data_IF_842424853467
#
_entry.id   IF_842424853467
#
_cell.length_a   1.000
_cell.length_b   1.000
_cell.length_c   1.000
_cell.angle_alpha   90.00
_cell.angle_beta   90.00
_cell.angle_gamma   90.00
#
_symmetry.space_group_name_H-M   'P 1'
#
loop_
_entity.id
_entity.type
_entity.pdbx_description
1 polymer ?
#
# COMPACT_ATOMS: atom_id res chain seq x y z
N UNK A 1 -14.56 -8.94 28.54
CA UNK A 1 -13.72 -9.98 27.71
C UNK A 1 -15.06 -10.17 26.49
N UNK A 2 -14.00 -10.46 25.59
CA UNK A 2 -14.35 -10.22 24.21
C UNK A 2 -14.29 -12.31 24.00
N UNK A 3 -14.72 -12.92 24.94
CA UNK A 3 -14.81 -14.51 24.76
C UNK A 3 -15.86 -15.02 23.77
N UNK A 4 -15.37 -15.59 22.77
CA UNK A 4 -16.32 -16.83 21.84
C UNK A 4 -16.45 -15.89 20.68
N UNK A 5 -15.77 -14.42 20.63
CA UNK A 5 -16.10 -13.86 19.04
C UNK A 5 -15.16 -14.88 18.20
N UNK A 6 -15.72 -14.89 16.67
CA UNK A 6 -15.31 -16.17 15.48
C UNK A 6 -13.93 -14.41 15.08
N UNK A 7 -12.56 -14.53 14.59
CA UNK A 7 -12.37 -14.09 14.16
C UNK A 7 -11.15 -14.90 12.76
N UNK A 8 -11.35 -14.49 11.71
CA UNK A 8 -10.46 -15.10 11.05
C UNK A 8 -9.41 -13.83 10.68
N UNK A 9 -8.18 -14.51 11.06
CA UNK A 9 -6.55 -13.60 11.10
C UNK A 9 -5.70 -14.09 9.33
N UNK A 10 -5.52 -13.07 8.47
CA UNK A 10 -4.94 -13.21 7.25
C UNK A 10 -3.17 -13.63 7.42
N UNK A 11 -3.32 -14.90 7.61
CA UNK A 11 -1.55 -15.66 7.68
C UNK A 11 -0.54 -15.52 6.63
N UNK A 12 0.17 -14.42 6.45
CA UNK A 12 0.84 -14.91 5.64
C UNK A 12 2.39 -15.26 5.40
N UNK A 13 2.07 -16.21 6.60
CA UNK A 13 3.69 -17.07 6.80
C UNK A 13 4.57 -16.19 7.30
N UNK A 14 4.78 -14.85 7.39
CA UNK A 14 5.46 -14.13 7.89
C UNK A 14 5.33 -14.01 9.73
N UNK A 15 6.17 -13.11 10.40
CA UNK A 15 6.32 -13.13 12.03
C UNK A 15 5.36 -12.50 12.47
N UNK A 16 4.24 -11.50 11.97
CA UNK A 16 3.60 -10.44 12.47
C UNK A 16 2.26 -11.64 12.62
N UNK A 17 2.13 -11.45 11.23
CA UNK A 17 0.64 -12.21 11.16
C UNK A 17 0.47 -13.51 12.24
N UNK A 18 1.60 -14.21 12.33
CA UNK A 18 1.88 -15.14 13.53
C UNK A 18 2.01 -14.91 14.69
N UNK A 19 2.49 -13.58 15.18
CA UNK A 19 2.23 -12.99 16.69
C UNK A 19 0.54 -12.60 16.45
N UNK A 20 0.07 -11.84 15.76
CA UNK A 20 -1.26 -11.33 15.48
C UNK A 20 -1.75 -12.99 16.00
N UNK A 21 -2.13 -13.87 14.99
CA UNK A 21 -2.87 -14.93 15.97
C UNK A 21 -3.07 -15.33 16.54
N UNK A 22 -1.31 -15.66 17.47
CA UNK A 22 -1.46 -15.73 18.96
C UNK A 22 -2.16 -14.99 19.59
N UNK A 23 -1.61 -13.77 19.73
CA UNK A 23 -2.35 -12.54 20.56
C UNK A 23 -3.91 -12.62 20.82
N UNK A 24 -4.52 -12.65 19.61
CA UNK A 24 -6.18 -12.86 19.53
C UNK A 24 -6.48 -13.97 20.51
N UNK A 25 -5.59 -15.16 19.99
CA UNK A 25 -6.12 -17.00 20.64
C UNK A 25 -6.10 -16.52 22.51
N UNK A 26 -5.20 -15.92 22.69
CA UNK A 26 -4.53 -15.35 24.22
C UNK A 26 -5.80 -14.49 25.09
N UNK A 27 -6.27 -13.55 23.66
CA UNK A 27 -7.29 -12.83 24.15
C UNK A 27 -8.93 -13.30 24.02
N UNK A 28 -8.74 -14.79 23.91
CA UNK A 28 -9.84 -15.48 23.97
C UNK A 28 -11.14 -15.36 22.65
N UNK A 29 -10.75 -15.04 21.44
CA UNK A 29 -11.41 -15.23 19.85
C UNK A 29 -11.19 -17.00 20.18
N UNK A 30 -12.27 -16.70 19.31
CA UNK A 30 -12.38 -18.39 18.38
C UNK A 30 -11.71 -17.94 17.18
N UNK A 31 -10.40 -18.05 16.74
CA UNK A 31 -9.37 -17.52 15.69
C UNK A 31 -9.52 -19.03 14.59
N UNK A 32 -9.76 -18.63 13.51
CA UNK A 32 -8.90 -19.08 12.12
C UNK A 32 -8.25 -18.55 11.67
N UNK A 33 -7.41 -19.42 11.35
CA UNK A 33 -5.77 -18.87 9.92
C UNK A 33 -6.39 -18.92 8.84
N UNK A 34 -5.94 -17.94 7.88
CA UNK A 34 -6.23 -18.10 6.39
C UNK A 34 -5.08 -17.78 5.70
N UNK A 35 -4.69 -18.20 4.65
CA UNK A 35 -4.16 -18.32 3.84
C UNK A 35 -4.19 -17.95 2.10
N UNK A 36 -4.26 -16.52 1.93
CA UNK A 36 -4.71 -16.21 0.58
C UNK A 36 -3.50 -16.57 -0.24
N UNK A 37 -3.50 -17.64 -1.12
CA UNK A 37 -3.14 -18.57 -1.92
C UNK A 37 -2.87 -17.85 -3.34
N UNK A 38 -1.83 -17.01 -4.22
CA UNK A 38 -1.67 -16.33 -5.29
C UNK A 38 -1.60 -17.03 -6.52
N UNK A 39 -1.38 -18.50 -6.27
CA UNK A 39 -1.22 -19.00 -7.32
C UNK A 39 -0.24 -19.38 -8.00
N UNK A 40 0.12 -20.39 -9.28
CA UNK A 40 1.69 -19.53 -9.97
C UNK A 40 1.95 -19.34 -10.94
N UNK A 41 1.17 -18.00 -10.82
CA UNK A 41 1.39 -16.88 -11.19
C UNK A 41 2.44 -16.17 -10.91
N UNK A 42 2.82 -16.20 -9.44
CA UNK A 42 4.29 -15.30 -9.04
C UNK A 42 5.36 -16.17 -9.38
N UNK A 43 5.10 -18.18 -9.45
CA UNK A 43 6.66 -18.46 -9.48
C UNK A 43 6.71 -18.56 -11.02
N UNK A 44 5.57 -18.23 -12.38
CA UNK A 44 6.16 -17.70 -13.82
C UNK A 44 7.19 -16.38 -13.83
N UNK A 45 6.46 -15.04 -12.93
CA UNK A 45 7.13 -14.20 -12.92
C UNK A 45 8.44 -14.17 -12.30
N UNK A 46 8.81 -14.87 -11.45
CA UNK A 46 10.21 -14.69 -10.48
C UNK A 46 10.48 -15.85 -9.96
N UNK A 47 10.95 -17.49 -10.82
CA UNK A 47 11.28 -18.55 -10.65
C UNK A 47 12.49 -18.97 -9.82
N UNK A 48 13.07 -17.71 -9.29
CA UNK A 48 14.13 -18.06 -8.35
C UNK A 48 14.21 -17.25 -6.87
N UNK A 49 13.08 -16.50 -7.11
CA UNK A 49 13.36 -16.11 -5.33
C UNK A 49 11.87 -16.17 -4.67
N UNK A 50 11.94 -16.55 -3.43
CA UNK A 50 10.82 -15.99 -2.04
C UNK A 50 9.64 -15.00 -2.58
N UNK A 51 8.95 -15.70 -3.32
CA UNK A 51 7.55 -14.09 -3.63
C UNK A 51 6.98 -14.63 -1.89
N UNK A 52 6.64 -13.57 -1.98
CA UNK A 52 5.22 -13.84 -0.25
C UNK A 52 4.00 -14.61 -0.91
N UNK A 53 3.28 -15.25 -0.24
CA UNK A 53 2.41 -15.85 -0.52
C UNK A 53 2.92 -17.39 -1.35
N UNK A 54 3.85 -17.93 -1.35
CA UNK A 54 4.17 -18.86 -2.14
C UNK A 54 4.23 -19.95 -1.21
N UNK A 55 3.99 -21.52 -2.00
CA UNK A 55 4.06 -22.47 -0.82
C UNK A 55 4.51 -22.30 0.08
N UNK A 56 5.54 -22.25 -0.10
CA UNK A 56 6.84 -22.08 1.41
C UNK A 56 5.83 -21.12 2.60
N UNK A 57 5.38 -20.28 2.20
CA UNK A 57 5.32 -19.49 2.77
C UNK A 57 3.20 -19.69 3.48
N UNK A 58 2.79 -20.54 2.49
CA UNK A 58 1.52 -21.71 3.28
C UNK A 58 1.94 -22.25 4.03
N UNK A 59 2.98 -23.33 4.06
CA UNK A 59 3.29 -24.45 4.90
C UNK A 59 4.29 -23.56 6.40
N UNK A 60 4.20 -22.58 5.97
CA UNK A 60 4.77 -21.69 7.38
C UNK A 60 3.58 -21.23 8.34
N UNK A 61 2.64 -20.68 7.10
CA UNK A 61 1.82 -20.29 8.08
C UNK A 61 0.88 -21.74 8.60
N UNK A 62 1.06 -22.85 7.84
CA UNK A 62 0.07 -23.79 8.37
C UNK A 62 0.83 -24.07 9.22
N UNK A 63 1.91 -24.67 9.98
CA UNK A 63 2.97 -24.55 11.17
C UNK A 63 2.72 -24.35 12.26
N UNK A 64 2.53 -22.81 11.89
CA UNK A 64 1.99 -21.82 13.39
C UNK A 64 0.74 -22.30 13.41
N UNK A 65 -0.01 -22.14 12.60
CA UNK A 65 -1.69 -22.71 12.96
C UNK A 65 -1.34 -23.65 13.53
N UNK A 66 -0.91 -24.64 13.32
CA UNK A 66 -0.79 -26.10 13.96
C UNK A 66 -0.54 -26.24 15.58
N UNK A 67 0.81 -25.58 15.18
CA UNK A 67 1.59 -25.23 16.98
C UNK A 67 0.48 -24.25 17.74
N UNK A 68 -0.47 -23.15 17.36
CA UNK A 68 -0.94 -22.62 17.73
C UNK A 68 -2.34 -23.36 17.87
N UNK A 69 -2.37 -24.78 17.94
CA UNK A 69 -4.18 -25.14 17.87
C UNK A 69 -4.98 -24.72 17.03
N UNK A 70 -4.99 -23.39 15.75
CA UNK A 70 -5.84 -22.80 15.50
C UNK A 70 -6.21 -23.74 13.93
N UNK A 71 -7.89 -23.48 13.86
CA UNK A 71 -7.85 -24.17 12.03
C UNK A 71 -7.34 -23.36 11.03
N UNK A 72 -7.04 -24.00 10.19
CA UNK A 72 -6.28 -23.14 8.77
C UNK A 72 -6.86 -23.69 7.26
N UNK A 73 -7.13 -22.63 6.72
CA UNK A 73 -7.74 -22.89 5.33
C UNK A 73 -6.73 -21.93 4.31
N UNK A 74 -6.87 -22.61 3.49
CA UNK A 74 -5.89 -22.03 1.94
C UNK A 74 -6.97 -22.05 1.20
N UNK A 75 -7.16 -20.59 0.78
CA UNK A 75 -8.27 -19.62 -0.23
C UNK A 75 -7.59 -19.49 -1.55
N UNK A 76 -8.04 -19.49 -2.27
CA UNK A 76 -7.48 -18.94 -3.93
C UNK A 76 -8.18 -17.66 -4.30
N UNK A 77 -6.88 -16.78 -4.42
CA UNK A 77 -7.40 -15.51 -4.76
C UNK A 77 -6.53 -15.03 -6.04
N UNK A 78 -6.14 -15.65 -7.03
CA UNK A 78 -5.54 -16.25 -8.11
C UNK A 78 -6.67 -15.14 -8.88
N UNK A 79 -7.67 -15.22 -9.09
CA UNK A 79 -8.26 -14.20 -9.95
C UNK A 79 -8.26 -12.92 -9.67
N UNK A 80 -8.48 -12.64 -8.24
CA UNK A 80 -8.68 -11.43 -7.81
C UNK A 80 -7.24 -10.81 -8.10
N UNK A 81 -6.01 -11.99 -7.44
CA UNK A 81 -4.74 -10.95 -7.52
C UNK A 81 -4.44 -10.62 -8.96
N UNK A 82 -5.00 -11.33 -10.07
CA UNK A 82 -4.69 -11.39 -11.51
C UNK A 82 -5.23 -9.86 -11.98
N UNK A 83 -6.40 -9.23 -11.42
CA UNK A 83 -6.81 -8.16 -11.15
C UNK A 83 -5.90 -6.50 -10.89
N UNK A 84 -5.36 -6.96 -9.91
CA UNK A 84 -4.38 -6.04 -8.69
C UNK A 84 -3.17 -6.09 -10.06
N UNK A 85 -2.49 -6.84 -10.40
CA UNK A 85 -1.54 -6.83 -11.30
C UNK A 85 -1.98 -6.20 -12.92
N UNK A 86 -3.05 -6.42 -13.16
CA UNK A 86 -3.51 -5.87 -14.37
C UNK A 86 -3.81 -4.11 -14.62
N UNK A 87 -4.72 -3.71 -13.06
CA UNK A 87 -4.23 -2.19 -12.33
C UNK A 87 -3.19 -1.89 -12.33
N UNK A 88 -2.25 -2.69 -12.27
CA UNK A 88 -0.41 -2.17 -11.64
C UNK A 88 -0.21 -2.10 -13.30
N UNK A 89 -0.40 -2.90 -14.22
CA UNK A 89 0.10 -2.66 -15.66
C UNK A 89 -0.20 -1.15 -16.48
N UNK A 90 -1.87 -1.42 -16.07
CA UNK A 90 -2.55 -0.42 -16.45
C UNK A 90 -1.95 1.21 -15.99
N UNK A 91 -1.85 1.27 -15.17
CA UNK A 91 -1.35 2.64 -14.10
C UNK A 91 0.18 3.12 -15.21
N UNK A 92 0.95 2.15 -15.04
CA UNK A 92 2.09 2.39 -15.89
C UNK A 92 2.08 2.78 -17.31
N UNK A 93 1.35 1.72 -18.00
CA UNK A 93 0.76 1.85 -19.50
C UNK A 93 0.32 3.89 -19.64
N UNK A 94 -0.39 4.15 -18.24
CA UNK A 94 -1.20 5.20 -18.69
C UNK A 94 0.18 6.31 -17.89
N UNK A 95 1.35 6.46 -17.89
CA UNK A 95 2.45 6.57 -17.55
C UNK A 95 2.09 7.59 -15.81
N UNK A 96 1.28 6.34 -15.00
CA UNK A 96 1.26 6.90 -13.41
C UNK A 96 2.22 5.84 -12.82
N UNK A 97 2.52 6.05 -11.78
CA UNK A 97 2.91 5.00 -10.60
C UNK A 97 2.16 4.73 -9.09
N UNK A 98 1.32 3.33 -9.66
CA UNK A 98 0.73 2.80 -8.88
C UNK A 98 1.05 2.07 -7.66
N UNK A 99 0.18 2.21 -6.50
CA UNK A 99 0.07 1.84 -4.97
C UNK A 99 -0.28 0.56 -5.39
N UNK A 100 0.38 -0.54 -5.47
CA UNK A 100 -0.48 -1.93 -5.32
C UNK A 100 -0.90 -2.78 -4.17
N UNK A 101 -0.39 -1.96 -2.69
CA UNK A 101 -0.23 -2.41 -1.76
C UNK A 101 -1.61 -1.91 -0.85
N UNK A 102 -1.86 -0.61 -1.41
CA UNK A 102 -2.91 0.07 -0.52
C UNK A 102 -3.97 -0.51 -1.36
N UNK A 103 -4.58 -0.65 -3.24
CA UNK A 103 -5.48 -2.00 -3.83
C UNK A 103 -5.82 -3.38 -3.05
N UNK A 104 -4.56 -3.72 -2.75
CA UNK A 104 -4.67 -5.10 -2.47
C UNK A 104 -5.37 -5.06 -1.09
N UNK A 105 -4.93 -4.25 0.20
CA UNK A 105 -6.07 -3.78 1.17
C UNK A 105 -7.20 -4.12 1.18
N UNK A 106 -7.46 -2.81 0.11
CA UNK A 106 -8.83 -2.45 0.01
C UNK A 106 -10.19 -3.63 -0.58
N UNK A 107 -9.16 -4.12 -1.42
CA UNK A 107 -10.01 -4.66 -2.39
C UNK A 107 -10.06 -6.40 -1.75
N UNK A 108 -8.74 -7.11 -1.94
CA UNK A 108 -8.15 -8.02 -1.37
C UNK A 108 -8.58 -8.42 0.13
N UNK A 109 -7.78 -7.99 0.98
CA UNK A 109 -7.63 -7.82 2.34
C UNK A 109 -8.63 -7.48 3.08
N UNK A 110 -9.24 -6.56 3.02
CA UNK A 110 -10.39 -5.90 3.43
C UNK A 110 -11.55 -5.90 2.95
N UNK A 111 -11.89 -6.42 2.00
CA UNK A 111 -12.73 -6.11 0.96
C UNK A 111 -13.47 -8.04 0.64
N UNK A 112 -12.86 -8.85 -0.17
CA UNK A 112 -12.90 -10.08 -0.72
C UNK A 112 -12.91 -11.07 0.57
N UNK A 113 -11.82 -11.07 1.58
CA UNK A 113 -11.29 -11.51 2.08
C UNK A 113 -12.14 -11.89 3.64
N UNK A 114 -12.85 -9.96 3.75
CA UNK A 114 -13.65 -10.14 5.01
C UNK A 114 -15.14 -10.71 4.50
N UNK A 115 -15.40 -10.39 3.12
CA UNK A 115 -16.79 -11.48 2.58
C UNK A 115 -16.78 -12.21 2.91
N UNK A 116 -15.32 -13.17 2.85
CA UNK A 116 -15.53 -14.55 2.85
C UNK A 116 -15.44 -15.29 4.38
N UNK A 117 -14.98 -14.50 5.49
CA UNK A 117 -15.11 -14.21 6.96
C UNK A 117 -16.43 -14.48 7.11
N UNK A 118 -17.11 -13.29 7.27
CA UNK A 118 -18.60 -13.42 7.43
C UNK A 118 -19.33 -14.40 7.18
N UNK A 119 -19.08 -15.40 5.34
CA UNK A 119 -19.92 -16.47 4.97
C UNK A 119 -19.33 -17.66 6.15
N UNK A 120 -18.26 -17.69 6.42
CA UNK A 120 -17.89 -18.37 7.68
C UNK A 120 -18.51 -17.76 9.04
N UNK A 121 -19.26 -17.48 9.00
CA UNK A 121 -19.85 -16.51 10.29
C UNK A 121 -18.84 -15.90 11.57
N UNK A 122 -17.65 -15.63 10.79
CA UNK A 122 -16.63 -14.65 11.33
C UNK A 122 -17.17 -13.47 11.55
N UNK A 123 -17.13 -12.81 12.78
CA UNK A 123 -17.59 -11.14 12.68
C UNK A 123 -16.64 -10.16 12.49
N UNK A 124 -15.45 -10.90 12.82
CA UNK A 124 -14.27 -9.69 12.47
C UNK A 124 -12.97 -10.49 11.45
N UNK A 125 -11.78 -9.64 11.50
CA UNK A 125 -10.87 -10.12 10.21
C UNK A 125 -9.44 -9.95 10.82
N UNK A 126 -8.65 -10.22 10.88
CA UNK A 126 -7.32 -9.46 11.59
C UNK A 126 -6.12 -9.27 10.73
N UNK A 127 -5.03 -8.72 10.67
CA UNK A 127 -3.99 -8.67 9.89
C UNK A 127 -2.79 -8.06 10.74
N UNK A 128 -1.83 -8.53 10.33
CA UNK A 128 -0.62 -7.94 11.16
C UNK A 128 -0.25 -6.43 10.71
N UNK A 129 -0.61 -5.71 10.80
CA UNK A 129 -0.46 -4.41 10.14
C UNK A 129 -0.42 -3.52 11.37
N UNK A 130 0.73 -2.63 11.37
CA UNK A 130 1.35 -1.65 12.40
C UNK A 130 0.46 -0.49 12.13
N UNK A 131 -0.80 -0.39 12.80
CA UNK A 131 -1.51 0.58 12.91
C UNK A 131 -2.72 0.64 13.92
N UNK A 132 -3.67 1.23 14.21
CA UNK A 132 -4.51 1.17 15.52
C UNK A 132 -6.02 1.83 14.55
N UNK A 133 -7.08 0.99 15.43
CA UNK A 133 -8.22 1.13 14.78
C UNK A 133 -8.85 1.36 16.10
N UNK A 134 -9.86 2.52 16.47
CA UNK A 134 -10.43 2.46 17.30
C UNK A 134 -11.97 3.01 17.04
N UNK A 135 -12.80 3.37 17.88
CA UNK A 135 -14.47 4.11 17.94
C UNK A 135 -14.49 5.35 18.21
N UNK A 136 -14.55 6.38 17.82
CA UNK A 136 -13.99 7.51 18.08
C UNK A 136 -15.91 8.14 18.09
N UNK A 137 -16.55 7.65 19.69
CA UNK A 137 -17.51 8.59 19.56
C UNK A 137 -18.24 9.97 20.05
N UNK A 138 -17.21 10.81 19.91
CA UNK A 138 -17.09 12.29 19.64
C UNK A 138 -17.63 12.22 18.25
N UNK A 139 -17.17 12.03 16.89
CA UNK A 139 -17.32 11.79 15.48
C UNK A 139 -18.26 10.56 15.14
N UNK A 140 -18.33 10.04 15.78
CA UNK A 140 -19.39 8.67 15.64
C UNK A 140 -18.72 7.56 14.63
N UNK A 141 -17.37 7.65 14.42
CA UNK A 141 -16.30 7.06 13.59
C UNK A 141 -15.68 6.19 13.84
N UNK A 142 -15.07 5.18 13.13
CA UNK A 142 -13.94 4.66 13.29
C UNK A 142 -12.80 5.10 12.55
N UNK A 143 -11.78 5.12 13.14
CA UNK A 143 -10.26 6.10 13.44
C UNK A 143 -9.43 5.31 13.15
N UNK A 144 -8.40 5.55 12.07
CA UNK A 144 -7.23 5.49 11.96
C UNK A 144 -5.83 6.06 12.51
N UNK A 145 -5.40 5.38 13.78
CA UNK A 145 -4.27 6.40 14.42
C UNK A 145 -3.16 5.27 13.60
N UNK A 146 -1.85 6.06 13.55
CA UNK A 146 -0.18 5.71 13.52
C UNK A 146 -0.14 4.20 14.32
N UNK A 147 0.69 3.29 13.79
CA UNK A 147 1.13 2.87 14.58
C UNK A 147 2.38 2.90 16.10
N UNK A 148 2.42 2.58 17.04
CA UNK A 148 3.64 2.50 17.81
C UNK A 148 4.70 3.04 17.69
N UNK A 149 4.98 2.03 16.51
CA UNK A 149 6.32 1.94 15.71
C UNK A 149 6.29 3.19 14.90
N UNK A 150 6.73 4.03 14.75
CA UNK A 150 6.91 5.24 13.68
C UNK A 150 8.11 4.21 12.69
N UNK A 151 8.79 3.81 13.10
CA UNK A 151 9.35 3.18 11.61
C UNK A 151 8.40 2.04 10.95
N UNK A 152 7.80 1.38 11.27
CA UNK A 152 6.64 0.27 10.69
C UNK A 152 5.34 0.70 10.62
N UNK A 153 5.01 2.12 11.14
CA UNK A 153 3.77 2.52 10.50
C UNK A 153 3.13 2.03 9.65
N UNK A 154 2.24 1.49 9.05
CA UNK A 154 0.95 1.39 8.06
C UNK A 154 0.19 1.87 8.12
N UNK A 155 -0.26 2.82 8.63
CA UNK A 155 -2.11 3.90 8.82
C UNK A 155 -1.86 4.21 7.33
N UNK A 156 -0.64 4.56 6.31
CA UNK A 156 -0.99 5.28 5.04
C UNK A 156 -1.45 4.19 4.30
N UNK A 157 -1.62 2.82 4.24
CA UNK A 157 -1.80 2.14 3.36
C UNK A 157 -3.31 1.37 3.83
N UNK A 158 -3.46 1.97 4.85
CA UNK A 158 -5.42 1.78 5.01
C UNK A 158 -6.05 3.03 4.93
N UNK A 159 -5.66 3.77 4.48
CA UNK A 159 -6.58 4.76 4.28
C UNK A 159 -8.03 4.96 3.46
N UNK A 160 -7.62 3.81 2.67
CA UNK A 160 -8.95 3.80 1.65
C UNK A 160 -10.06 2.83 2.33
N UNK A 161 -9.66 2.64 3.60
CA UNK A 161 -10.24 1.39 4.55
C UNK A 161 -12.01 2.24 4.51
N UNK A 162 -13.20 1.78 4.26
CA UNK A 162 -14.33 2.12 4.71
C UNK A 162 -15.10 1.65 6.41
N UNK A 163 -15.34 2.84 6.50
CA UNK A 163 -16.34 2.71 7.90
C UNK A 163 -16.82 0.98 8.12
N UNK A 164 -17.41 0.47 7.53
CA UNK A 164 -17.62 -1.26 7.80
C UNK A 164 -16.93 -2.28 7.87
N UNK A 165 -15.31 -1.51 6.73
CA UNK A 165 -14.84 -2.60 6.81
C UNK A 165 -13.91 -2.39 7.72
N UNK A 166 -13.90 -0.86 8.99
CA UNK A 166 -12.76 -0.32 10.04
C UNK A 166 -13.72 -1.06 10.86
N UNK A 167 -14.89 -1.16 11.09
CA UNK A 167 -15.76 -1.58 12.37
C UNK A 167 -15.56 -3.31 12.25
N UNK A 168 -14.94 -4.32 12.09
CA UNK A 168 -15.11 -5.33 11.57
C UNK A 168 -13.23 -5.76 11.31
N UNK A 169 -12.42 -4.69 11.60
CA UNK A 169 -10.92 -5.14 11.58
C UNK A 169 -10.44 -4.89 12.69
N UNK A 170 -9.61 -5.81 12.97
CA UNK A 170 -8.82 -6.19 14.45
C UNK A 170 -6.88 -6.05 13.73
N UNK A 171 -6.48 -5.09 14.47
CA UNK A 171 -5.16 -4.79 14.44
C UNK A 171 -4.36 -4.95 15.84
N UNK A 172 -4.21 -6.14 16.31
CA UNK A 172 -3.17 -5.96 17.58
C UNK A 172 -1.71 -5.63 17.51
N UNK A 173 -1.28 -5.66 16.37
CA UNK A 173 0.05 -5.12 16.39
C UNK A 173 0.12 -3.75 16.72
N UNK A 174 -0.65 -3.12 16.23
CA UNK A 174 -0.83 -1.12 16.10
C UNK A 174 -0.39 -0.94 17.10
N UNK A 175 -0.26 -1.26 18.53
CA UNK A 175 0.36 -0.99 19.69
C UNK A 175 1.45 -1.82 20.13
N UNK A 176 2.84 -2.60 19.46
CA UNK A 176 3.66 -3.32 19.20
C UNK A 176 4.81 -2.42 18.84
N UNK A 177 6.40 -2.38 19.32
CA UNK A 177 7.25 -2.03 18.83
C UNK A 177 7.22 -3.36 17.63
N UNK A 178 8.18 -3.88 16.21
CA UNK A 178 8.96 -4.51 15.96
C UNK A 178 9.51 -5.61 16.71
N UNK A 179 10.45 -5.03 17.73
CA UNK A 179 11.31 -5.94 18.59
C UNK A 179 10.49 -6.76 19.85
N UNK A 180 9.32 -6.62 20.05
CA UNK A 180 8.10 -6.85 20.77
C UNK A 180 7.48 -7.98 20.01
N UNK A 181 7.53 -7.48 19.16
CA UNK A 181 6.60 -8.58 18.39
C UNK A 181 7.68 -9.79 17.65
N UNK A 182 9.02 -9.34 17.85
CA UNK A 182 10.01 -10.48 17.73
C UNK A 182 9.96 -11.26 19.00
N UNK A 183 10.31 -10.05 19.85
CA UNK A 183 10.47 -11.03 21.08
C UNK A 183 9.26 -12.04 22.24
N UNK A 184 8.11 -11.65 21.50
CA UNK A 184 7.35 -12.45 21.45
C UNK A 184 7.08 -13.66 20.79
N UNK A 185 7.47 -13.60 19.20
CA UNK A 185 7.62 -14.88 18.70
C UNK A 185 8.55 -15.56 19.14
N UNK A 186 9.58 -15.35 19.56
CA UNK A 186 10.59 -16.23 20.29
C UNK A 186 9.95 -16.56 21.57
N UNK A 187 9.07 -15.79 22.49
CA UNK A 187 9.04 -16.34 23.79
C UNK A 187 7.73 -17.83 23.68
N UNK A 188 7.25 -17.54 22.29
CA UNK A 188 6.31 -18.87 21.95
C UNK A 188 6.68 -19.62 21.28
N UNK A 189 8.20 -19.14 20.87
CA UNK A 189 8.87 -20.48 19.88
C UNK A 189 8.14 -20.80 18.49
N UNK A 190 7.73 -19.66 17.97
CA UNK A 190 7.34 -19.31 16.93
C UNK A 190 7.74 -20.16 15.67
N UNK A 191 7.61 -21.45 14.83
CA UNK A 191 8.67 -21.64 13.72
C UNK A 191 8.89 -20.78 12.67
N UNK A 192 8.73 -19.51 12.56
CA UNK A 192 8.88 -18.21 11.67
C UNK A 192 9.83 -16.91 12.63
N UNK A 193 10.14 -17.43 13.94
CA UNK A 193 10.75 -16.13 14.82
C UNK A 193 11.78 -15.95 14.01
N UNK A 194 12.79 -16.02 13.49
CA UNK A 194 13.64 -15.63 12.52
C UNK A 194 13.70 -15.36 11.30
N UNK A 195 12.50 -15.21 10.64
CA UNK A 195 12.07 -15.06 9.03
C UNK A 195 12.47 -13.40 9.09
N UNK A 196 12.94 -12.88 7.90
CA UNK A 196 12.88 -11.48 7.56
C UNK A 196 11.37 -11.14 7.04
N UNK A 197 11.32 -9.81 7.25
CA UNK A 197 10.14 -9.34 6.96
C UNK A 197 10.41 -8.74 5.09
N UNK A 198 9.23 -9.03 4.83
CA UNK A 198 8.87 -8.89 3.12
C UNK A 198 9.37 -7.33 3.00
N UNK A 199 10.45 -6.87 2.18
CA UNK A 199 10.75 -5.33 2.12
C UNK A 199 10.49 -4.84 0.82
N UNK A 200 9.21 -6.14 -0.58
CA UNK A 200 9.39 -5.25 -1.71
C UNK A 200 7.54 -5.89 -1.82
N UNK A 201 7.33 -5.11 -2.74
CA UNK A 201 5.63 -5.72 -3.43
C UNK A 201 5.82 -6.92 -3.98
N UNK A 202 4.81 -7.79 -3.29
CA UNK A 202 4.83 -9.05 -3.09
C UNK A 202 5.10 -9.89 -4.24
N UNK A 203 4.27 -8.62 -5.54
CA UNK A 203 4.84 -10.04 -6.79
C UNK A 203 5.48 -9.62 -7.92
N UNK A 204 6.63 -8.53 -7.26
CA UNK A 204 8.33 -7.98 -7.76
C UNK A 204 9.30 -8.16 -6.95
N UNK A 205 9.25 -9.41 -6.62
CA UNK A 205 10.59 -10.08 -5.62
C UNK A 205 11.94 -9.49 -5.81
N UNK A 206 12.40 -9.57 -7.67
CA UNK A 206 13.60 -8.51 -7.62
C UNK A 206 13.45 -7.25 -7.59
N UNK A 207 13.08 -6.45 -7.29
CA UNK A 207 13.01 -4.88 -7.51
C UNK A 207 12.60 -4.38 -8.69
N UNK A 208 11.98 -5.65 -9.75
CA UNK A 208 12.06 -5.19 -11.41
C UNK A 208 10.66 -5.29 -11.61
N UNK A 209 10.03 -4.39 -11.12
CA UNK A 209 8.70 -4.29 -11.83
C UNK A 209 8.73 -4.43 -13.68
N UNK A 210 9.82 -3.87 -14.32
CA UNK A 210 9.90 -3.92 -15.93
C UNK A 210 9.39 -5.05 -16.19
N UNK A 211 10.03 -6.27 -15.80
CA UNK A 211 9.78 -7.47 -15.94
C UNK A 211 7.98 -7.74 -16.33
N UNK A 212 7.46 -7.44 -15.44
CA UNK A 212 6.20 -7.74 -15.51
C UNK A 212 5.32 -6.93 -15.97
N UNK A 213 5.75 -5.90 -16.25
CA UNK A 213 5.13 -5.13 -17.61
C UNK A 213 5.26 -5.19 -19.04
N UNK A 214 6.68 -5.87 -19.43
CA UNK A 214 7.01 -6.53 -20.42
C UNK A 214 6.51 -7.64 -20.75
N UNK A 215 6.06 -8.24 -19.60
CA UNK A 215 5.09 -9.96 -19.95
C UNK A 215 3.81 -9.45 -19.95
N UNK A 216 3.29 -8.47 -19.38
CA UNK A 216 1.88 -8.32 -19.07
C UNK A 216 1.33 -7.13 -20.41
N UNK A 217 2.24 -6.27 -21.10
CA UNK A 217 1.94 -5.65 -22.37
C UNK A 217 2.88 -5.78 -23.38
N UNK A 218 2.88 -7.28 -23.77
CA UNK A 218 3.75 -7.41 -24.93
C UNK A 218 3.10 -5.96 -26.38
N UNK A 219 4.32 -5.89 -26.95
CA UNK A 219 4.69 -4.82 -28.11
C UNK A 219 3.78 -3.68 -27.44
N UNK A 220 3.85 -3.09 -26.38
CA UNK A 220 3.44 -1.35 -26.23
C UNK A 220 4.55 -1.03 -25.50
N UNK A 221 6.09 -1.90 -25.21
CA UNK A 221 7.01 -1.16 -24.45
C UNK A 221 7.75 -0.95 -25.88
N UNK A 222 7.98 0.32 -26.72
CA UNK A 222 8.69 0.93 -27.40
C UNK A 222 9.32 1.67 -27.04
N UNK A 223 10.54 1.99 -28.17
CA UNK A 223 11.65 3.17 -27.66
C UNK A 223 11.24 4.09 -28.18
N UNK A 224 11.41 5.10 -27.00
CA UNK A 224 10.87 6.61 -27.18
C UNK A 224 12.18 7.26 -27.04
N UNK A 225 11.37 8.78 -26.33
CA UNK A 225 12.51 10.15 -26.46
C UNK A 225 12.85 10.50 -25.31
N UNK A 226 14.42 10.87 -24.29
CA UNK A 226 14.35 11.48 -23.50
C UNK A 226 14.82 12.98 -24.08
N UNK A 227 13.83 14.32 -23.30
CA UNK A 227 14.07 15.17 -23.75
C UNK A 227 14.33 16.14 -22.41
N UNK A 228 14.73 17.50 -22.67
CA UNK A 228 15.05 18.17 -21.81
C UNK A 228 13.61 19.37 -21.55
N UNK A 229 13.53 20.38 -20.47
CA UNK A 229 12.44 20.79 -20.42
C UNK A 229 11.89 21.81 -21.93
N UNK A 230 13.32 22.30 -22.54
CA UNK A 230 12.98 22.98 -23.16
C UNK A 230 12.85 22.37 -24.96
N UNK A 231 12.58 20.87 -24.91
CA UNK A 231 12.09 20.17 -25.93
C UNK A 231 13.71 19.35 -26.29
N UNK A 232 14.79 19.77 -26.41
CA UNK A 232 15.81 19.11 -26.97
C UNK A 232 15.95 17.78 -26.63
N UNK A 233 16.29 16.86 -27.58
CA UNK A 233 16.56 15.53 -27.73
C UNK A 233 18.23 15.43 -26.94
N UNK A 234 17.93 14.37 -25.81
CA UNK A 234 19.04 14.00 -24.84
C UNK A 234 19.12 12.54 -25.10
N UNK A 235 18.46 11.74 -25.47
CA UNK A 235 18.25 10.60 -25.80
C UNK A 235 17.21 9.89 -26.43
N UNK A 236 17.58 8.37 -25.65
CA UNK A 236 16.68 7.04 -25.70
C UNK A 236 16.10 6.05 -25.12
N UNK A 237 15.06 5.93 -24.44
CA UNK A 237 14.74 5.07 -23.75
C UNK A 237 14.01 3.97 -23.95
N UNK A 238 14.14 2.60 -23.43
CA UNK A 238 13.15 1.63 -23.94
C UNK A 238 11.80 1.15 -23.91
N UNK A 239 11.00 1.91 -22.88
CA UNK A 239 9.81 2.63 -23.08
C UNK A 239 9.57 3.21 -21.53
N UNK A 240 8.38 4.13 -22.01
CA UNK A 240 8.26 5.66 -20.91
C UNK A 240 7.81 4.64 -20.00
N UNK A 241 7.34 3.67 -20.04
CA UNK A 241 6.62 2.56 -18.59
C UNK A 241 7.65 2.18 -17.18
N UNK A 242 8.62 2.21 -18.12
CA UNK A 242 9.91 1.52 -17.08
C UNK A 242 10.22 2.85 -16.13
N UNK A 243 9.80 4.18 -16.42
CA UNK A 243 10.05 5.52 -15.79
C UNK A 243 8.82 5.79 -14.73
N UNK A 244 9.69 6.45 -13.37
CA UNK A 244 8.41 7.09 -12.54
C UNK A 244 9.42 8.93 -12.05
N UNK A 245 8.18 9.51 -12.35
CA UNK A 245 8.61 10.90 -11.70
C UNK A 245 9.54 10.84 -10.56
N UNK A 246 11.02 11.69 -10.82
CA UNK A 246 11.62 11.39 -9.69
C UNK A 246 12.70 10.50 -10.01
N UNK A 247 12.52 9.74 -10.78
CA UNK A 247 14.01 8.62 -10.70
C UNK A 247 15.09 9.52 -11.59
N UNK A 248 16.73 8.82 -10.80
CA UNK A 248 17.65 9.09 -11.32
C UNK A 248 18.40 8.21 -12.10
N UNK A 249 18.39 6.75 -11.72
CA UNK A 249 19.08 6.22 -12.30
C UNK A 249 17.85 5.18 -13.33
N UNK A 250 19.25 4.64 -14.49
CA UNK A 250 18.91 4.42 -15.59
C UNK A 250 18.55 4.92 -16.92
N UNK A 251 18.63 6.35 -16.65
CA UNK A 251 18.29 7.17 -17.57
C UNK A 251 19.74 7.14 -18.76
N UNK A 252 20.85 6.09 -18.34
CA UNK A 252 21.83 6.25 -19.69
C UNK A 252 22.21 7.78 -20.25
N UNK A 253 21.98 8.80 -19.20
CA UNK A 253 22.03 10.36 -20.15
C UNK A 253 23.31 10.80 -19.78
N UNK A 254 24.75 11.35 -19.99
CA UNK A 254 25.72 12.40 -19.42
C UNK A 254 25.34 13.62 -19.36
N UNK A 255 24.66 14.29 -18.32
CA UNK A 255 24.65 16.14 -18.56
C UNK A 255 25.56 16.69 -17.81
N UNK A 256 26.49 16.43 -16.85
CA UNK A 256 27.72 16.62 -16.28
C UNK A 256 26.88 17.13 -15.05
N UNK A 257 25.54 17.10 -15.20
CA UNK A 257 25.16 17.13 -13.18
C UNK A 257 23.52 16.31 -13.33
N UNK A 258 23.50 15.61 -12.49
CA UNK A 258 22.19 14.82 -11.85
C UNK A 258 21.18 15.41 -12.13
N UNK A 259 20.69 14.47 -13.26
CA UNK A 259 19.24 14.72 -13.79
C UNK A 259 18.29 13.56 -13.66
N UNK A 260 16.87 13.77 -13.55
CA UNK A 260 15.33 13.46 -12.71
C UNK A 260 14.48 13.40 -13.75
N UNK A 261 13.81 12.56 -13.84
CA UNK A 261 12.45 12.81 -14.62
C UNK A 261 11.41 13.44 -13.96
N UNK A 262 11.42 14.67 -15.17
CA UNK A 262 10.06 15.19 -14.36
C UNK A 262 9.05 15.12 -14.85
N UNK A 263 8.74 14.66 -15.96
CA UNK A 263 7.47 14.34 -16.43
C UNK A 263 7.36 13.23 -17.28
N UNK A 264 6.46 12.44 -17.24
CA UNK A 264 5.98 11.17 -18.36
C UNK A 264 5.34 11.30 -19.45
N UNK A 265 5.11 11.26 -20.14
CA UNK A 265 4.09 11.84 -21.49
C UNK A 265 3.53 10.38 -22.35
N UNK A 266 3.01 9.85 -22.44
CA UNK A 266 2.60 8.68 -22.65
C UNK A 266 2.18 8.96 -24.11
N UNK A 267 1.08 9.75 -24.70
CA UNK A 267 0.74 9.73 -26.13
C UNK A 267 1.81 10.22 -26.64
N UNK A 268 3.39 10.69 -26.21
CA UNK A 268 4.37 10.99 -27.13
C UNK A 268 5.20 10.00 -26.87
N UNK A 269 5.27 8.73 -26.36
CA UNK A 269 6.27 8.30 -25.70
C UNK A 269 7.50 8.79 -25.72
N UNK A 270 7.25 9.90 -24.33
CA UNK A 270 8.35 11.16 -24.10
C UNK A 270 8.99 10.68 -22.68
N UNK A 271 10.29 10.72 -22.60
CA UNK A 271 9.89 11.01 -20.85
C UNK A 271 11.12 12.85 -20.89
N UNK A 272 10.66 13.82 -20.10
CA UNK A 272 10.97 14.67 -19.47
C UNK A 272 12.20 14.62 -18.54
N UNK A 273 13.30 15.41 -18.66
CA UNK A 273 14.43 15.22 -17.48
C UNK A 273 14.82 16.82 -17.33
N UNK A 274 15.07 16.43 -15.79
CA UNK A 274 15.90 17.94 -15.23
C UNK A 274 15.81 18.11 -14.31
N UNK A 275 16.86 18.98 -13.92
CA UNK A 275 17.30 19.26 -12.46
C UNK A 275 16.60 19.14 -11.45
N UNK A 276 17.30 18.55 -10.00
CA UNK A 276 15.93 18.49 -9.10
C UNK A 276 15.26 19.88 -8.51
N UNK A 277 15.76 20.47 -9.14
CA UNK A 277 14.70 21.81 -8.57
C UNK A 277 13.13 22.03 -9.21
N UNK A 278 13.36 21.34 -10.67
CA UNK A 278 11.78 21.14 -11.51
C UNK A 278 11.36 19.92 -10.85
N UNK A 279 11.38 19.49 -10.16
CA UNK A 279 10.79 18.15 -8.96
C UNK A 279 9.75 19.03 -8.36
N UNK A 280 9.82 20.37 -8.12
CA UNK A 280 9.46 21.22 -6.68
C UNK A 280 7.80 21.13 -7.43
N UNK A 281 6.76 21.36 -6.77
CA UNK A 281 5.36 21.93 -6.72
C UNK A 281 5.06 22.23 -5.18
N UNK A 282 4.10 23.30 -5.34
CA UNK A 282 3.25 23.96 -4.46
C UNK A 282 2.12 23.07 -4.61
N UNK A 283 0.87 22.92 -5.61
CA UNK A 283 -0.01 21.98 -5.33
C UNK A 283 -0.08 20.77 -6.13
N UNK A 284 -0.76 20.05 -5.44
CA UNK A 284 -1.25 19.00 -6.25
C UNK A 284 -3.21 18.40 -5.95
N UNK A 285 -3.91 17.98 -7.38
CA UNK A 285 -5.17 17.70 -6.63
C UNK A 285 -4.89 16.20 -6.20
N UNK A 286 -5.97 15.98 -6.09
CA UNK A 286 -6.12 14.07 -5.21
C UNK A 286 -7.69 14.22 -5.74
N UNK A 287 -7.80 12.70 -6.06
CA UNK A 287 -8.93 12.07 -6.02
C UNK A 287 -9.48 11.02 -5.96
N UNK A 288 -10.51 10.63 -5.97
CA UNK A 288 -11.25 9.44 -5.22
C UNK A 288 -11.15 9.06 -3.82
N UNK A 289 -11.34 10.68 -2.78
CA UNK A 289 -11.23 11.04 -1.53
C UNK A 289 -12.03 9.85 -0.99
N UNK A 290 -11.37 8.96 0.37
CA UNK A 290 -11.93 8.39 1.37
C UNK A 290 -11.57 9.37 2.40
N UNK A 291 -12.56 9.85 2.92
CA UNK A 291 -12.33 10.37 4.75
C UNK A 291 -12.62 9.32 5.72
N UNK A 292 -11.95 9.13 6.31
CA UNK A 292 -11.48 8.25 7.62
C UNK A 292 -12.40 8.74 8.79
N UNK A 293 -11.65 9.92 9.34
CA UNK A 293 -12.22 10.53 10.85
C UNK A 293 -12.73 11.22 10.54
N UNK A 294 -13.15 12.19 9.77
CA UNK A 294 -14.08 13.10 9.40
C UNK A 294 -15.19 12.77 8.08
N UNK A 295 -16.01 13.75 7.93
CA UNK A 295 -17.45 13.42 6.64
C UNK A 295 -16.70 13.83 5.39
N UNK A 296 -15.65 14.87 5.66
CA UNK A 296 -15.56 15.46 4.50
C UNK A 296 -14.97 17.55 4.85
N UNK A 297 -14.69 18.30 3.79
CA UNK A 297 -14.49 18.96 3.87
C UNK A 297 -15.72 19.88 3.47
N UNK A 298 -16.68 20.82 3.82
CA UNK A 298 -17.33 21.73 3.43
C UNK A 298 -17.33 22.71 2.58
N UNK A 299 -18.15 23.01 1.35
CA UNK A 299 -17.89 24.22 0.47
C UNK A 299 -17.25 25.19 1.39
N UNK A 300 -16.20 25.58 0.64
CA UNK A 300 -16.00 27.21 0.93
C UNK A 300 -14.74 26.70 2.25
N UNK A 301 -14.89 25.84 2.94
CA UNK A 301 -13.83 25.49 4.12
C UNK A 301 -12.56 24.91 3.37
N UNK A 302 -11.57 25.09 4.14
CA UNK A 302 -10.41 24.29 4.32
C UNK A 302 -9.87 23.74 5.28
N UNK A 303 -9.20 22.60 5.18
CA UNK A 303 -8.82 21.74 6.02
C UNK A 303 -7.09 21.82 6.62
N UNK A 304 -6.58 22.01 7.46
CA UNK A 304 -4.84 22.30 7.65
C UNK A 304 -5.09 20.89 8.19
N UNK A 305 -3.80 19.85 7.43
CA UNK A 305 -3.35 18.92 7.19
C UNK A 305 -2.18 18.44 7.44
N UNK A 306 -1.27 17.50 7.69
CA UNK A 306 -0.25 16.78 7.79
C UNK A 306 0.10 16.18 5.98
N UNK A 307 0.61 16.22 5.27
CA UNK A 307 0.61 15.58 3.98
C UNK A 307 1.34 14.46 3.66
N UNK A 308 0.98 12.74 3.58
CA UNK A 308 1.74 12.14 3.25
C UNK A 308 1.35 12.07 1.35
N UNK A 309 2.50 11.85 0.77
CA UNK A 309 3.14 11.33 -1.15
C UNK A 309 2.99 10.23 -0.80
N UNK A 310 3.78 9.40 0.17
CA UNK A 310 3.90 8.19 -0.50
C UNK A 310 4.60 7.34 1.00
N UNK A 311 4.62 6.16 0.69
CA UNK A 311 4.79 5.63 2.38
C UNK A 311 6.17 5.97 2.94
N UNK A 312 7.29 6.28 2.57
CA UNK A 312 8.44 6.43 3.02
C UNK A 312 8.45 8.16 3.28
N UNK A 313 7.52 8.80 2.94
CA UNK A 313 7.62 10.41 2.56
C UNK A 313 7.19 10.94 4.43
N UNK A 314 8.00 12.07 4.49
CA UNK A 314 8.05 12.57 5.97
C UNK A 314 6.30 13.90 5.69
N UNK A 315 5.76 13.28 6.44
CA UNK A 315 4.50 14.31 6.44
C UNK A 315 5.13 16.21 6.52
N UNK A 316 4.65 16.82 5.57
CA UNK A 316 4.38 18.33 5.34
C UNK A 316 2.93 19.02 5.45
N UNK A 317 3.34 19.98 6.14
CA UNK A 317 1.72 20.51 6.11
C UNK A 317 1.15 21.01 4.67
N UNK A 318 0.17 21.08 4.74
CA UNK A 318 -0.45 21.83 3.66
C UNK A 318 -2.02 22.04 4.04
N UNK A 319 -2.66 23.14 3.68
CA UNK A 319 -4.20 23.23 3.07
C UNK A 319 -4.81 22.56 2.44
N UNK A 320 -6.03 21.35 2.51
CA UNK A 320 -6.35 20.88 1.74
C UNK A 320 -8.03 21.65 1.57
N UNK A 321 -8.34 22.29 0.05
CA UNK A 321 -9.76 22.45 -0.06
C UNK A 321 -10.39 21.43 -1.07
N UNK A 322 -11.51 21.69 -0.69
CA UNK A 322 -12.56 20.74 -1.81
C UNK A 322 -12.45 21.55 -3.30
N UNK A 323 -12.29 21.43 -4.15
CA UNK A 323 -12.55 22.07 -6.03
C UNK A 323 -13.47 22.17 -6.09
N UNK A 324 -14.25 21.21 -6.32
CA UNK A 324 -15.84 21.18 -6.43
C UNK A 324 -16.08 19.68 -5.88
N UNK A 325 -17.14 19.98 -5.14
CA UNK A 325 -18.22 18.94 -4.71
C UNK A 325 -18.94 18.08 -5.56
N UNK A 326 -19.19 18.26 -6.72
CA UNK A 326 -19.66 17.00 -7.59
C UNK A 326 -18.43 16.34 -7.91
N UNK A 327 -17.26 16.77 -8.04
CA UNK A 327 -16.13 15.90 -8.59
C UNK A 327 -15.33 15.09 -7.34
N UNK A 328 -15.41 15.22 -6.29
CA UNK A 328 -14.52 14.50 -5.22
C UNK A 328 -13.55 14.90 -5.42
N UNK A 329 -12.92 15.62 -5.86
CA UNK A 329 -11.76 16.47 -6.09
C UNK A 329 -11.29 17.88 -5.09
N UNK A 330 -10.06 17.04 -4.30
CA UNK A 330 -9.20 17.94 -3.60
C UNK A 330 -8.19 18.85 -4.19
N UNK A 331 -8.15 19.72 -3.92
CA UNK A 331 -6.68 20.78 -4.10
C UNK A 331 -5.53 20.94 -2.68
N UNK A 332 -4.74 20.58 -2.70
CA UNK A 332 -3.60 20.63 -1.97
C UNK A 332 -2.64 21.30 -2.25
N UNK A 333 -2.20 22.36 -1.20
CA UNK A 333 -1.32 23.29 -1.00
C UNK A 333 -0.21 23.10 -0.31
N UNK A 334 0.63 22.85 -0.36
CA UNK A 334 1.66 22.99 0.75
C UNK A 334 2.25 24.00 1.13
N UNK A 335 3.04 24.10 2.43
CA UNK A 335 3.35 25.21 3.08
C UNK A 335 4.88 25.55 2.89
N UNK A 336 5.70 24.67 1.89
CA UNK A 336 6.70 24.51 1.29
C UNK A 336 6.61 23.99 -0.14
N UNK A 337 7.72 23.59 -1.13
CA UNK A 337 7.00 23.22 -2.40
C UNK A 337 8.11 21.78 -2.35
N UNK A 338 7.16 20.49 -2.49
CA UNK A 338 7.57 18.97 -2.34
C UNK A 338 7.81 18.77 -3.69
N UNK A 339 9.14 17.82 -3.34
CA UNK A 339 9.84 16.90 -4.75
C UNK A 339 9.10 15.80 -5.11
N UNK A 340 8.62 15.40 -6.60
CA UNK A 340 8.41 14.42 -7.01
C UNK A 340 7.00 13.66 -6.59
N UNK A 341 6.20 14.58 -6.60
CA UNK A 341 4.76 14.58 -6.70
C UNK A 341 4.45 13.53 -8.01
N UNK A 342 3.83 12.27 -7.82
CA UNK A 342 3.57 11.57 -8.58
C UNK A 342 1.77 10.95 -8.79
N UNK A 343 1.92 10.94 -10.47
CA UNK A 343 0.03 11.01 -10.44
C UNK A 343 0.38 8.99 -10.23
N UNK A 344 -0.77 8.51 -9.76
CA UNK A 344 -1.01 7.21 -9.49
C UNK A 344 -0.55 6.57 -7.50
N UNK A 345 0.01 7.49 -7.28
CA UNK A 345 0.28 7.78 -5.75
C UNK A 345 -0.28 7.84 -4.73
N UNK A 346 -0.38 7.50 -3.31
CA UNK A 346 -1.69 8.32 -2.41
C UNK A 346 -1.08 9.27 -1.93
N UNK A 347 -1.82 10.15 -1.84
CA UNK A 347 -1.79 11.52 -1.03
C UNK A 347 -2.84 10.63 0.32
N UNK A 348 -2.30 10.67 1.83
CA UNK A 348 -3.21 10.56 2.87
C UNK A 348 -3.04 11.90 3.85
N UNK A 349 -3.81 12.32 4.61
CA UNK A 349 -3.80 13.57 5.40
C UNK A 349 -3.98 13.00 6.70
N UNK A 350 -3.20 13.67 7.38
CA UNK A 350 -3.15 13.70 8.71
C UNK A 350 -3.35 15.12 9.79
N UNK A 351 -4.08 14.59 11.21
CA UNK A 351 -3.64 15.38 12.18
C UNK A 351 -3.22 14.54 13.30
N UNK A 352 -1.72 14.72 13.60
CA UNK A 352 -1.04 14.36 14.51
C UNK A 352 -0.79 12.88 14.34
N UNK A 353 -1.38 11.46 15.09
CA UNK A 353 -1.31 10.29 14.53
C UNK A 353 -2.61 9.77 14.35
N UNK A 354 -3.91 10.31 13.76
CA UNK A 354 -4.77 10.42 13.28
C UNK A 354 -4.74 10.39 11.46
N UNK A 355 -5.38 9.76 11.03
CA UNK A 355 -5.73 9.66 9.84
C UNK A 355 -6.80 10.16 9.32
N UNK A 356 -7.05 11.39 9.05
CA UNK A 356 -8.17 12.41 8.38
C UNK A 356 -8.69 11.58 7.27
N UNK A 357 -7.60 10.89 6.37
CA UNK A 357 -8.73 10.46 5.16
C UNK A 357 -7.52 10.38 3.68
N UNK A 358 -7.85 10.56 2.91
CA UNK A 358 -7.03 10.23 1.32
C UNK A 358 -7.11 10.05 0.04
N UNK A 359 -6.35 10.12 -0.79
CA UNK A 359 -6.97 10.00 -2.04
C UNK A 359 -6.00 9.71 -2.99
N UNK A 360 -6.11 9.80 -4.64
CA UNK A 360 -4.94 9.23 -5.09
C UNK A 360 -4.58 10.66 -5.98
N UNK A 361 -3.10 11.32 -5.59
CA UNK A 361 -2.45 11.74 -6.83
C UNK A 361 -3.02 11.88 -8.72
N UNK A 362 -3.91 13.12 -8.96
CA UNK A 362 -4.09 12.64 -10.18
C UNK A 362 -2.82 13.80 -10.98
N UNK A 363 -2.74 14.91 -10.39
CA UNK A 363 -1.82 16.13 -10.87
C UNK A 363 -1.17 16.91 -9.90
#
# INVERSE_FOLDING_TARGET
>A
MITGKKIVVAMSGGVDSSVTAALLKEQGYEVTGLFMSLGTCLEKLAPRKRACCSTFDANDARQVAQKLGLDFLVIDFKAEFEKLIDYFCREYDAGRTPNPCIRCNQDLKFGRLLSYAQNMGAGYIATGHYARIEYNSHCNRYIIRKGKDEAKDQSYVLFSLTQEQLSRTVLPLGDYTKSQVRALAKKIDLPVQDKPDSQEICFVPDNNYGNIIRTRLPGRINEGEIRDAGGKLLGRHPGYQLFTIGQRHGLKIALGEPVYVTQVLPDTNTIIVGPKKELARWTMTVEEINWVSIEGIKPGESLMAEVKIRYAHRPVRATVRTVNTQSGVVKVEFERPELAITPGQAAVFYQGDVVLGGGWINK
#
